data_IF_214762637441
#
_entry.id   IF_214762637441
#
_cell.length_a   1.000
_cell.length_b   1.000
_cell.length_c   1.000
_cell.angle_alpha   90.00
_cell.angle_beta   90.00
_cell.angle_gamma   90.00
#
_symmetry.space_group_name_H-M   'P 1'
#
loop_
_entity.id
_entity.type
_entity.pdbx_description
1 polymer ?
#
# COMPACT_ATOMS: atom_id res chain seq x y z
N UNK A 1 45.67 -2.20 -16.83
CA UNK A 1 45.03 -1.71 -15.85
C UNK A 1 43.55 -2.02 -15.73
N UNK A 2 42.55 -2.90 -14.70
CA UNK A 2 41.61 -3.45 -14.89
C UNK A 2 40.40 -1.50 -14.48
N UNK A 3 39.65 -1.21 -15.42
CA UNK A 3 39.21 -0.05 -15.05
C UNK A 3 37.86 -0.42 -13.56
N UNK A 4 38.27 0.85 -12.67
CA UNK A 4 37.46 1.02 -11.57
C UNK A 4 35.85 0.33 -11.71
N UNK A 5 35.09 -0.19 -10.73
CA UNK A 5 33.91 -0.60 -10.89
C UNK A 5 32.89 0.84 -10.71
N UNK A 6 32.21 0.53 -12.07
CA UNK A 6 30.87 2.10 -11.90
C UNK A 6 29.84 1.41 -10.65
N UNK A 7 30.30 2.28 -9.54
CA UNK A 7 29.08 2.25 -8.65
C UNK A 7 27.68 3.08 -9.11
N UNK A 8 26.46 2.37 -7.98
CA UNK A 8 25.35 2.60 -7.63
C UNK A 8 25.37 4.38 -6.58
N UNK A 9 24.54 5.27 -7.34
CA UNK A 9 24.21 5.80 -6.04
C UNK A 9 24.33 5.60 -4.64
N UNK A 10 25.01 6.24 -3.85
CA UNK A 10 24.74 5.91 -2.69
C UNK A 10 23.46 6.09 -1.74
N UNK A 11 22.48 6.91 -2.20
CA UNK A 11 21.37 6.90 -1.47
C UNK A 11 20.80 5.50 -1.86
N UNK A 12 20.95 4.78 -2.98
CA UNK A 12 20.24 3.41 -3.49
C UNK A 12 21.07 2.39 -2.18
N UNK A 13 22.04 2.51 -1.65
CA UNK A 13 22.72 1.21 -0.77
C UNK A 13 21.98 1.36 0.31
N UNK A 14 20.73 2.55 0.85
CA UNK A 14 20.35 2.31 1.84
C UNK A 14 18.52 1.95 1.85
N UNK A 15 18.35 1.72 0.47
CA UNK A 15 16.57 1.35 -0.22
C UNK A 15 16.76 -0.30 0.41
N UNK A 16 15.82 -0.62 1.25
CA UNK A 16 15.14 -1.87 1.38
C UNK A 16 14.02 -2.06 0.88
N UNK A 17 13.88 -3.00 -0.26
CA UNK A 17 12.55 -3.26 -1.04
C UNK A 17 12.88 -4.60 -1.52
N UNK A 18 12.38 -5.69 -0.42
CA UNK A 18 12.67 -7.24 -0.46
C UNK A 18 11.38 -7.69 -1.32
N UNK A 19 10.13 -6.70 -1.28
CA UNK A 19 9.17 -7.72 -2.06
C UNK A 19 9.57 -8.07 -3.22
N UNK A 20 10.55 -7.75 -4.18
CA UNK A 20 11.20 -8.19 -5.42
C UNK A 20 12.63 -8.63 -5.34
N UNK A 21 13.44 -8.86 -3.77
CA UNK A 21 14.60 -8.36 -3.54
C UNK A 21 15.17 -10.15 -3.51
N UNK A 22 16.50 -10.95 -2.98
CA UNK A 22 16.65 -12.46 -3.21
C UNK A 22 15.69 -13.56 -3.06
N UNK A 23 14.65 -13.38 -2.46
CA UNK A 23 13.71 -14.83 -2.32
C UNK A 23 13.14 -14.53 -3.38
N UNK A 24 12.11 -13.13 -4.23
CA UNK A 24 12.13 -13.52 -5.68
C UNK A 24 12.83 -13.72 -6.21
N UNK A 25 14.10 -13.90 -6.52
CA UNK A 25 14.87 -14.27 -7.77
C UNK A 25 15.18 -15.75 -7.28
N UNK A 26 14.96 -16.05 -5.98
CA UNK A 26 15.15 -17.49 -5.63
C UNK A 26 13.89 -18.24 -6.33
N UNK A 27 13.04 -18.24 -5.79
CA UNK A 27 11.59 -18.44 -6.31
C UNK A 27 11.31 -18.45 -7.86
N UNK A 28 12.32 -17.59 -8.52
CA UNK A 28 12.19 -17.99 -9.90
C UNK A 28 13.39 -19.02 -10.72
N UNK A 29 13.98 -19.09 -9.50
CA UNK A 29 15.25 -20.06 -10.14
C UNK A 29 14.76 -21.82 -9.59
N UNK A 30 14.07 -21.66 -8.71
CA UNK A 30 13.08 -23.01 -8.21
C UNK A 30 12.23 -23.33 -9.17
N UNK A 31 11.45 -22.46 -9.76
CA UNK A 31 10.28 -22.48 -11.16
C UNK A 31 11.23 -23.14 -12.27
N UNK A 32 12.55 -22.02 -12.68
CA UNK A 32 13.11 -22.74 -13.82
C UNK A 32 13.78 -24.35 -13.24
N UNK A 33 13.74 -24.59 -12.18
CA UNK A 33 14.45 -26.39 -11.90
C UNK A 33 12.79 -27.08 -11.66
N UNK A 34 11.52 -26.49 -11.91
CA UNK A 34 10.27 -27.43 -12.14
C UNK A 34 10.03 -27.53 -10.79
N UNK A 35 9.63 -26.63 -9.99
CA UNK A 35 9.08 -26.89 -8.88
C UNK A 35 8.13 -25.66 -9.37
N UNK A 36 6.57 -26.06 -8.24
CA UNK A 36 5.82 -24.88 -8.29
C UNK A 36 5.54 -24.79 -7.12
N UNK A 37 5.67 -22.96 -7.12
CA UNK A 37 5.64 -21.60 -5.84
C UNK A 37 4.27 -21.53 -6.07
N UNK A 38 4.03 -21.58 -4.79
CA UNK A 38 2.95 -20.58 -4.31
C UNK A 38 3.17 -19.12 -3.38
N UNK A 39 3.08 -18.05 -4.38
CA UNK A 39 3.80 -16.80 -4.06
C UNK A 39 2.62 -15.59 -3.04
N UNK A 40 3.22 -15.43 -1.95
CA UNK A 40 1.68 -15.06 -0.87
C UNK A 40 2.70 -13.79 -1.36
N UNK A 41 3.89 -13.19 -1.54
CA UNK A 41 5.15 -12.24 -1.20
C UNK A 41 4.43 -10.83 -1.99
N UNK A 42 3.56 -11.18 -2.53
CA UNK A 42 3.19 -9.58 -3.70
C UNK A 42 1.46 -9.80 -3.62
N UNK A 43 0.87 -8.49 -3.53
CA UNK A 43 -0.99 -8.53 -3.64
C UNK A 43 -1.10 -8.35 -5.39
N UNK A 44 -0.97 -9.22 -5.88
CA UNK A 44 -1.15 -9.88 -7.51
C UNK A 44 -2.29 -10.53 -7.61
N UNK A 45 -3.74 -9.72 -7.32
CA UNK A 45 -5.08 -10.58 -7.66
C UNK A 45 -5.23 -11.28 -9.18
N UNK A 46 -4.64 -11.14 -10.11
CA UNK A 46 -4.77 -11.41 -11.37
C UNK A 46 -4.42 -13.14 -11.52
N UNK A 47 -2.88 -13.09 -10.50
CA UNK A 47 -2.30 -14.36 -10.71
C UNK A 47 -2.75 -15.15 -10.27
N UNK A 48 -4.22 -15.30 -9.08
CA UNK A 48 -4.73 -15.98 -8.47
C UNK A 48 -6.48 -16.26 -8.87
N UNK A 49 -6.40 -15.20 -10.17
CA UNK A 49 -7.73 -15.75 -11.45
C UNK A 49 -8.83 -14.54 -10.64
N UNK A 50 -8.57 -13.66 -10.06
CA UNK A 50 -8.95 -12.24 -9.90
C UNK A 50 -9.24 -11.40 -11.05
N UNK A 51 -9.96 -11.21 -11.74
CA UNK A 51 -10.26 -10.18 -12.88
C UNK A 51 -10.49 -9.01 -12.39
N UNK A 52 -10.03 -7.97 -13.11
CA UNK A 52 -10.90 -6.74 -13.33
C UNK A 52 -12.57 -7.17 -13.97
N UNK A 53 -12.95 -5.65 -13.60
CA UNK A 53 -14.38 -5.75 -14.54
C UNK A 53 -14.65 -5.71 -15.87
N UNK A 54 -15.67 -6.59 -16.66
CA UNK A 54 -15.21 -6.78 -17.94
C UNK A 54 -15.22 -5.55 -18.65
N UNK A 55 -16.32 -4.42 -18.16
CA UNK A 55 -16.75 -3.26 -18.33
C UNK A 55 -15.75 -2.33 -18.73
N UNK A 56 -14.76 -2.56 -17.48
CA UNK A 56 -12.98 -1.73 -17.61
C UNK A 56 -12.20 -2.35 -18.46
N UNK A 57 -12.45 -3.76 -19.22
CA UNK A 57 -11.49 -4.18 -20.55
C UNK A 57 -11.92 -3.77 -21.69
N UNK A 58 -14.03 -3.37 -21.48
CA UNK A 58 -14.55 -3.02 -22.96
C UNK A 58 -14.64 -1.66 -23.65
N UNK A 59 -14.54 -0.72 -22.11
CA UNK A 59 -14.11 1.00 -21.98
C UNK A 59 -12.80 1.18 -22.63
N UNK A 60 -11.48 0.07 -22.24
CA UNK A 60 -10.12 0.57 -23.19
C UNK A 60 -10.36 -0.12 -24.14
N UNK A 61 -10.76 -0.81 -24.76
CA UNK A 61 -10.67 -1.68 -25.83
C UNK A 61 -11.70 -0.83 -27.30
N UNK A 62 -12.41 -0.12 -26.56
CA UNK A 62 -13.39 0.99 -27.40
C UNK A 62 -12.58 1.85 -27.67
N UNK A 63 -11.68 2.93 -26.92
CA UNK A 63 -11.10 3.41 -26.83
C UNK A 63 -9.76 3.87 -27.15
N UNK A 64 -9.58 2.54 -27.37
CA UNK A 64 -8.01 2.26 -27.69
C UNK A 64 -7.29 3.22 -29.02
N UNK A 65 -7.89 3.43 -30.12
CA UNK A 65 -7.91 4.17 -30.80
C UNK A 65 -7.48 5.45 -30.86
N UNK A 66 -7.94 6.10 -29.21
CA UNK A 66 -7.75 7.60 -28.87
C UNK A 66 -6.03 7.37 -28.09
N UNK A 67 -5.73 6.45 -28.30
CA UNK A 67 -4.21 6.24 -27.14
C UNK A 67 -3.21 6.59 -28.06
N UNK A 68 -3.14 6.82 -29.32
CA UNK A 68 -1.95 6.79 -30.56
C UNK A 68 -1.27 8.15 -29.79
N UNK A 69 -1.86 9.50 -29.52
CA UNK A 69 -1.04 10.81 -29.33
C UNK A 69 -0.92 11.12 -27.42
N UNK A 70 -0.04 11.73 -27.56
CA UNK A 70 0.36 12.22 -26.40
C UNK A 70 -0.70 12.66 -25.34
N UNK A 71 -1.11 12.88 -24.35
CA UNK A 71 -2.24 13.58 -23.82
C UNK A 71 -1.93 14.39 -23.01
N UNK A 72 -2.69 14.92 -21.70
CA UNK A 72 -2.34 16.13 -20.94
C UNK A 72 -1.34 15.53 -19.69
N UNK A 73 -0.14 16.47 -19.20
CA UNK A 73 0.35 15.71 -18.31
C UNK A 73 0.28 15.08 -16.72
N UNK A 74 -1.61 15.97 -16.29
CA UNK A 74 -2.46 15.41 -15.90
C UNK A 74 -3.23 14.22 -15.44
N UNK A 75 -3.02 13.56 -17.36
CA UNK A 75 -4.03 13.01 -17.52
C UNK A 75 -5.17 12.86 -18.17
N UNK A 76 -6.37 12.22 -18.57
CA UNK A 76 -7.03 12.35 -19.75
C UNK A 76 -8.69 13.17 -18.72
N UNK A 77 -9.09 14.04 -19.30
CA UNK A 77 -9.93 14.82 -18.60
C UNK A 77 -11.14 13.98 -18.05
N UNK A 78 -11.67 13.38 -18.76
CA UNK A 78 -12.78 12.13 -18.26
C UNK A 78 -12.45 11.10 -16.77
N UNK A 79 -10.72 10.87 -17.19
CA UNK A 79 -10.24 9.82 -15.65
C UNK A 79 -10.40 11.07 -14.82
N UNK A 80 -9.95 12.21 -14.95
CA UNK A 80 -9.73 13.73 -13.48
C UNK A 80 -11.29 13.31 -13.63
N UNK A 81 -11.80 13.81 -14.00
CA UNK A 81 -13.52 14.25 -13.96
C UNK A 81 -14.18 13.02 -13.36
N UNK A 82 -14.07 11.42 -13.57
CA UNK A 82 -14.26 11.18 -12.90
C UNK A 82 -13.89 10.55 -11.60
N UNK A 83 -12.74 10.60 -10.91
CA UNK A 83 -12.17 10.70 -9.66
C UNK A 83 -12.49 12.03 -8.71
N UNK A 84 -12.40 13.44 -9.79
CA UNK A 84 -13.41 14.36 -8.65
C UNK A 84 -14.61 14.11 -8.65
N UNK A 85 -15.43 13.59 -9.18
CA UNK A 85 -16.87 13.13 -8.87
C UNK A 85 -16.69 12.16 -7.76
N UNK A 86 -15.42 11.27 -7.74
CA UNK A 86 -15.92 9.97 -6.41
C UNK A 86 -15.66 10.72 -5.04
N UNK A 87 -14.33 11.61 -5.25
CA UNK A 87 -14.24 12.79 -4.44
C UNK A 87 -15.72 13.89 -3.55
N UNK A 88 -15.88 13.86 -4.67
CA UNK A 88 -17.24 14.68 -4.28
C UNK A 88 -18.44 13.77 -3.55
N UNK A 89 -18.54 12.46 -3.98
CA UNK A 89 -19.92 11.72 -3.23
C UNK A 89 -19.20 11.28 -1.83
N UNK A 90 -17.53 11.64 -1.78
CA UNK A 90 -17.14 11.35 -0.41
C UNK A 90 -17.17 12.58 0.66
N UNK A 91 -17.71 13.14 0.45
CA UNK A 91 -17.97 14.87 0.74
C UNK A 91 -16.88 15.87 0.59
N UNK A 92 -15.94 15.72 -0.46
CA UNK A 92 -15.23 16.38 -0.55
C UNK A 92 -15.08 17.58 -1.52
N UNK A 93 -16.14 18.71 -1.67
CA UNK A 93 -16.73 19.00 -2.46
C UNK A 93 -16.17 20.12 -3.54
N UNK A 94 -14.86 20.79 -3.00
CA UNK A 94 -14.17 21.84 -3.15
C UNK A 94 -13.14 21.12 -4.32
N UNK A 95 -12.95 19.72 -4.82
CA UNK A 95 -11.93 19.26 -5.57
C UNK A 95 -12.36 19.28 -6.89
N UNK A 96 -11.45 19.77 -8.05
CA UNK A 96 -11.49 19.77 -9.46
C UNK A 96 -10.79 19.23 -10.05
N UNK A 97 -10.78 18.93 -11.25
CA UNK A 97 -10.04 18.25 -12.55
C UNK A 97 -8.43 18.92 -12.58
N UNK A 98 -8.13 20.13 -12.33
CA UNK A 98 -7.00 20.79 -11.93
C UNK A 98 -6.36 20.07 -10.59
N UNK A 99 -6.99 19.76 -9.48
CA UNK A 99 -6.32 19.30 -8.57
C UNK A 99 -6.17 17.74 -8.60
N UNK A 100 -5.90 16.85 -9.77
CA UNK A 100 -6.19 15.82 -9.93
C UNK A 100 -4.95 15.20 -10.67
N UNK A 101 -4.04 14.08 -10.44
CA UNK A 101 -3.18 13.58 -11.05
C UNK A 101 -3.59 12.36 -11.65
N UNK A 102 -3.50 11.68 -12.67
CA UNK A 102 -3.18 10.65 -13.07
C UNK A 102 -2.20 9.70 -13.64
N UNK A 103 -1.43 8.84 -12.63
CA UNK A 103 0.19 8.43 -12.90
C UNK A 103 0.18 6.84 -12.97
N UNK A 104 1.69 6.26 -13.55
CA UNK A 104 1.43 4.94 -13.82
C UNK A 104 1.27 4.06 -12.82
N UNK A 105 0.00 4.28 -11.98
CA UNK A 105 -0.07 3.32 -10.74
C UNK A 105 0.36 4.70 -9.61
N UNK A 106 0.19 3.99 -8.23
CA UNK A 106 0.14 5.11 -6.96
C UNK A 106 1.35 5.27 -6.95
N UNK A 107 2.59 4.18 -7.17
CA UNK A 107 4.06 4.23 -6.93
C UNK A 107 4.89 5.34 -7.99
N UNK A 108 4.27 5.37 -9.30
CA UNK A 108 4.26 6.61 -9.46
C UNK A 108 4.12 7.82 -8.80
N UNK A 109 3.22 8.52 -8.61
CA UNK A 109 2.69 9.59 -8.08
C UNK A 109 3.43 9.02 -6.40
N UNK A 110 3.60 8.75 -5.58
CA UNK A 110 4.58 8.96 -4.38
C UNK A 110 6.08 9.46 -5.11
N UNK A 111 6.33 9.04 -5.81
CA UNK A 111 7.60 9.22 -6.34
C UNK A 111 7.87 10.53 -6.67
N UNK A 112 6.24 10.90 -6.96
CA UNK A 112 6.77 12.53 -7.83
C UNK A 112 6.20 13.61 -6.93
N UNK A 113 5.25 13.37 -5.79
CA UNK A 113 5.01 14.24 -4.46
C UNK A 113 5.84 13.81 -3.68
N UNK A 114 6.91 12.95 -3.37
CA UNK A 114 7.90 13.01 -2.23
C UNK A 114 9.04 14.01 -3.39
N UNK A 115 9.29 13.25 -4.52
CA UNK A 115 10.79 14.45 -5.11
C UNK A 115 10.42 15.87 -5.03
N UNK A 116 8.79 16.39 -5.61
CA UNK A 116 8.73 17.82 -5.38
C UNK A 116 8.51 18.14 -3.83
N UNK A 117 8.70 17.45 -3.46
CA UNK A 117 8.22 17.91 -1.37
C UNK A 117 10.01 18.43 -0.65
N UNK A 118 10.69 16.82 -0.96
CA UNK A 118 11.43 16.46 0.19
C UNK A 118 12.88 17.46 -0.83
N UNK A 119 13.91 17.62 0.38
CA UNK A 119 15.60 17.97 0.27
C UNK A 119 16.26 16.72 1.54
N UNK A 120 17.51 17.15 1.04
CA UNK A 120 18.16 16.51 1.47
C UNK A 120 18.30 16.67 3.25
N UNK A 121 18.03 15.99 4.46
CA UNK A 121 17.95 15.89 5.39
C UNK A 121 16.35 16.28 5.89
N UNK A 122 15.41 16.61 4.89
CA UNK A 122 14.10 16.75 5.37
C UNK A 122 13.92 15.59 6.17
N UNK A 123 12.04 15.31 6.94
CA UNK A 123 11.91 13.80 7.84
C UNK A 123 10.39 14.17 7.01
N UNK A 124 10.14 12.65 6.91
CA UNK A 124 8.83 12.10 6.38
C UNK A 124 8.19 11.26 8.13
N UNK A 125 7.16 11.27 8.54
CA UNK A 125 6.76 10.02 9.23
C UNK A 125 5.85 9.25 8.91
N UNK A 126 6.11 8.15 8.68
CA UNK A 126 5.73 7.21 7.90
C UNK A 126 5.16 5.53 9.11
N UNK A 127 4.26 4.97 9.10
CA UNK A 127 3.67 3.90 10.04
C UNK A 127 5.28 2.48 9.99
N UNK A 128 5.18 2.33 11.42
CA UNK A 128 6.14 0.93 11.10
C UNK A 128 4.97 -0.10 12.16
N UNK A 129 4.25 -1.33 10.48
CA UNK A 129 5.03 -1.48 9.60
C UNK A 129 4.32 -0.61 8.72
N UNK A 130 5.11 -0.58 7.80
CA UNK A 130 4.58 0.42 6.28
C UNK A 130 4.54 -0.18 4.73
N UNK A 131 4.39 -0.20 4.26
CA UNK A 131 4.20 0.08 2.56
C UNK A 131 5.65 0.05 2.37
N UNK A 132 6.75 0.01 2.03
CA UNK A 132 8.31 0.15 2.13
C UNK A 132 8.49 1.23 0.85
N UNK A 133 7.75 1.25 0.13
CA UNK A 133 7.80 2.66 -1.25
C UNK A 133 7.80 3.94 -0.45
N UNK A 134 7.30 3.85 0.74
CA UNK A 134 7.27 5.40 1.34
C UNK A 134 8.75 5.51 2.02
N UNK A 135 9.09 4.89 2.73
CA UNK A 135 10.36 5.07 3.09
C UNK A 135 11.14 4.69 2.00
N UNK A 136 11.22 3.97 1.14
CA UNK A 136 12.29 4.20 0.22
C UNK A 136 12.16 5.28 -0.75
N UNK A 137 10.69 5.70 -0.83
CA UNK A 137 11.18 7.35 -1.52
C UNK A 137 11.53 8.72 -0.90
N UNK A 138 11.80 8.47 0.81
CA UNK A 138 11.96 9.37 1.49
C UNK A 138 13.67 9.33 1.22
N UNK A 139 13.82 8.38 1.66
CA UNK A 139 15.39 7.81 0.95
C UNK A 139 16.20 8.26 0.26
N UNK A 140 15.68 7.83 -1.17
CA UNK A 140 16.23 7.80 -2.53
C UNK A 140 16.33 9.71 -2.96
N UNK A 141 15.34 10.25 -1.79
CA UNK A 141 15.57 11.54 -1.86
C UNK A 141 16.41 12.46 -1.22
N UNK A 142 16.98 11.53 -0.38
CA UNK A 142 17.98 12.22 0.81
C UNK A 142 17.33 12.68 1.91
N UNK A 143 16.07 12.16 2.00
CA UNK A 143 15.17 12.79 3.42
C UNK A 143 14.90 11.05 4.21
N UNK A 144 15.15 11.84 5.41
CA UNK A 144 14.64 10.42 6.48
C UNK A 144 13.30 9.95 6.66
N UNK A 145 13.45 9.05 6.82
CA UNK A 145 11.41 8.28 7.13
C UNK A 145 11.56 7.57 8.91
N UNK A 146 11.09 8.76 9.09
CA UNK A 146 11.02 8.64 10.81
C UNK A 146 9.41 7.80 11.42
N UNK A 147 9.81 6.83 11.70
CA UNK A 147 8.96 5.66 11.56
C UNK A 147 8.17 5.74 12.92
N UNK A 148 6.87 5.56 12.72
CA UNK A 148 5.65 6.02 14.25
C UNK A 148 5.50 4.29 14.68
N UNK A 149 5.15 4.26 15.51
CA UNK A 149 4.82 2.38 15.86
C UNK A 149 3.32 2.16 15.71
N UNK A 150 2.59 1.38 14.87
CA UNK A 150 1.67 0.96 15.12
C UNK A 150 1.68 -0.61 15.55
N UNK A 151 1.42 -0.69 16.70
CA UNK A 151 1.83 -1.99 18.09
C UNK A 151 0.31 -2.70 17.71
N UNK A 152 0.99 -3.97 17.19
CA UNK A 152 -0.12 -5.37 17.26
C UNK A 152 -0.81 -5.25 19.07
N UNK A 153 -0.51 -4.99 19.83
CA UNK A 153 -1.84 -4.51 21.13
C UNK A 153 -2.22 -3.96 21.18
N UNK A 154 -2.82 -2.90 19.85
CA UNK A 154 -3.71 -1.89 19.32
C UNK A 154 -3.90 -2.10 18.71
N UNK A 155 -3.86 -3.15 18.23
CA UNK A 155 -4.74 -3.92 16.15
C UNK A 155 -3.70 -2.74 14.94
N UNK A 156 -2.61 -2.78 15.03
CA UNK A 156 -1.94 -2.14 14.27
C UNK A 156 -2.03 -0.62 14.12
N UNK A 157 -2.92 0.13 14.98
CA UNK A 157 -3.64 1.49 14.90
C UNK A 157 -2.76 2.60 15.63
N UNK A 158 -2.25 3.45 14.74
CA UNK A 158 -1.24 4.00 15.58
C UNK A 158 -1.70 4.62 16.46
N UNK A 159 -0.79 5.20 17.74
CA UNK A 159 -1.17 6.55 18.89
C UNK A 159 -0.67 8.04 18.33
N UNK A 160 -2.07 8.81 17.89
CA UNK A 160 -1.88 10.19 17.37
C UNK A 160 -0.89 10.97 18.04
N UNK A 161 -0.98 10.50 19.90
CA UNK A 161 -0.10 11.01 20.95
C UNK A 161 1.53 10.72 20.49
N UNK A 162 1.43 9.80 20.16
CA UNK A 162 3.08 8.99 19.62
C UNK A 162 3.92 9.43 18.30
N UNK A 163 2.48 9.82 17.32
CA UNK A 163 2.88 10.14 15.99
C UNK A 163 3.27 12.10 16.29
N UNK A 164 2.59 12.79 16.55
CA UNK A 164 3.10 14.74 16.77
C UNK A 164 3.85 14.40 18.14
N UNK A 165 4.71 13.64 18.54
CA UNK A 165 5.73 13.71 19.36
C UNK A 165 6.63 13.18 18.54
N UNK A 166 6.99 12.72 17.56
CA UNK A 166 8.37 12.76 16.07
C UNK A 166 8.11 13.68 15.34
N UNK A 167 7.24 14.80 15.49
CA UNK A 167 7.43 15.78 14.67
C UNK A 167 8.31 16.94 15.16
N UNK A 168 9.28 17.24 14.41
CA UNK A 168 10.64 17.96 14.16
C UNK A 168 10.56 19.42 13.22
N UNK A 169 11.22 20.34 13.61
CA UNK A 169 11.31 21.53 12.06
C UNK A 169 11.98 21.16 10.82
N UNK A 170 12.29 19.67 10.33
CA UNK A 170 12.84 19.32 9.24
C UNK A 170 11.29 18.11 8.81
N UNK A 171 10.65 18.10 9.51
CA UNK A 171 9.08 16.95 9.02
C UNK A 171 7.80 17.90 8.19
N UNK A 172 8.44 17.02 7.09
CA UNK A 172 7.45 18.11 6.15
C UNK A 172 6.02 17.36 5.53
N UNK A 173 6.05 16.12 6.13
CA UNK A 173 5.18 14.88 5.60
C UNK A 173 4.56 13.86 6.55
N UNK A 174 3.34 14.06 6.50
CA UNK A 174 3.14 12.42 7.31
C UNK A 174 2.19 11.91 6.77
N UNK A 175 2.57 10.77 6.17
CA UNK A 175 2.04 9.39 5.99
C UNK A 175 1.31 8.32 6.45
N UNK A 176 -0.42 8.15 6.02
CA UNK A 176 -0.99 7.35 6.45
C UNK A 176 -1.29 5.92 5.76
N UNK A 177 -1.65 5.38 5.41
CA UNK A 177 -1.63 3.87 4.92
C UNK A 177 -3.09 3.39 5.66
N UNK A 178 -4.37 3.35 4.88
CA UNK A 178 -5.41 3.19 5.33
C UNK A 178 -6.47 2.49 4.38
N UNK A 179 -6.80 1.42 4.37
CA UNK A 179 -6.76 0.31 5.02
C UNK A 179 -4.83 0.21 5.19
N UNK A 180 -4.31 -0.71 5.98
CA UNK A 180 -2.90 -1.12 6.31
C UNK A 180 -2.47 -2.03 5.24
N UNK A 181 -1.56 -1.93 4.87
CA UNK A 181 -0.50 -2.65 4.31
C UNK A 181 0.93 -2.35 4.88
N UNK A 182 1.01 -3.62 5.69
CA UNK A 182 0.73 -5.20 5.48
C UNK A 182 0.10 -6.20 6.72
N UNK A 183 -0.75 -4.43 7.63
CA UNK A 183 -1.27 -5.52 8.37
C UNK A 183 -2.80 -5.85 8.34
N UNK A 184 -3.71 -4.69 7.12
CA UNK A 184 -5.19 -4.84 7.09
C UNK A 184 -5.23 -4.29 8.19
N UNK A 185 -5.19 -3.65 8.95
CA UNK A 185 -5.88 -2.24 10.20
C UNK A 185 -6.23 -1.41 9.07
N UNK A 186 -7.99 -1.35 9.74
CA UNK A 186 -8.75 -0.20 9.16
C UNK A 186 -8.77 1.01 10.48
N UNK A 187 -8.00 2.20 10.45
CA UNK A 187 -8.04 3.36 11.28
C UNK A 187 -9.21 4.06 11.66
N UNK A 188 -10.10 4.11 12.77
CA UNK A 188 -11.35 4.73 13.13
C UNK A 188 -11.40 6.15 12.83
N UNK A 189 -12.19 6.72 13.00
CA UNK A 189 -12.64 8.21 12.14
C UNK A 189 -12.00 9.36 13.28
N UNK A 190 -11.92 8.51 14.20
CA UNK A 190 -11.26 9.78 15.65
C UNK A 190 -9.60 9.29 15.65
N UNK A 191 -8.94 8.35 15.24
CA UNK A 191 -7.42 8.57 14.50
C UNK A 191 -7.28 9.52 13.73
N UNK A 192 -8.05 9.34 12.14
CA UNK A 192 -7.95 10.15 10.74
C UNK A 192 -8.11 11.41 10.99
N UNK A 193 -8.72 11.59 12.42
CA UNK A 193 -9.50 13.37 12.75
C UNK A 193 -8.21 13.30 13.11
N UNK A 194 -7.71 12.86 14.18
CA UNK A 194 -6.11 13.45 14.85
C UNK A 194 -5.07 13.59 13.76
N UNK A 195 -4.99 12.95 12.52
CA UNK A 195 -4.46 13.03 11.84
C UNK A 195 -4.32 14.16 11.02
N UNK A 196 -5.24 14.13 10.73
CA UNK A 196 -5.60 15.94 9.25
C UNK A 196 -5.48 16.81 10.82
N UNK A 197 -5.93 17.09 12.04
CA UNK A 197 -4.89 18.16 12.66
C UNK A 197 -3.74 18.09 13.36
N UNK A 198 -3.08 16.99 13.64
CA UNK A 198 -1.49 17.19 13.61
C UNK A 198 -0.97 17.65 12.10
N UNK A 199 -1.32 17.24 11.03
CA UNK A 199 -1.18 17.58 9.93
C UNK A 199 -1.17 19.55 9.63
N UNK A 200 -2.13 19.77 10.03
CA UNK A 200 -2.76 21.21 9.96
C UNK A 200 -2.33 22.31 11.06
N UNK A 201 -1.91 21.20 11.74
CA UNK A 201 -1.02 21.99 13.51
C UNK A 201 0.51 22.70 12.73
N UNK A 202 1.09 21.35 12.45
CA UNK A 202 2.02 21.52 12.19
C UNK A 202 2.81 21.88 10.55
N UNK A 203 1.57 22.52 9.62
CA UNK A 203 1.81 22.63 8.44
C UNK A 203 2.81 21.42 7.76
N UNK A 204 2.05 20.11 8.12
CA UNK A 204 2.31 19.54 6.64
C UNK A 204 2.29 18.76 6.11
N UNK A 205 2.24 18.08 5.21
CA UNK A 205 1.49 17.11 4.06
C UNK A 205 1.06 15.81 4.53
N UNK A 206 -0.39 15.74 4.68
CA UNK A 206 -0.89 14.51 5.34
C UNK A 206 -1.02 13.90 3.76
N UNK A 207 -0.45 12.76 4.00
CA UNK A 207 -0.21 11.65 2.52
C UNK A 207 -1.61 10.59 2.69
N UNK A 208 -2.56 10.68 1.93
CA UNK A 208 -3.05 9.34 2.77
C UNK A 208 -3.44 8.76 1.58
N UNK A 209 -2.12 7.51 1.64
CA UNK A 209 -3.05 6.03 0.71
C UNK A 209 -3.73 5.49 0.88
N UNK A 210 -4.83 5.16 0.14
CA UNK A 210 -6.32 4.70 0.43
C UNK A 210 -6.49 3.95 -0.67
N UNK A 211 -5.23 2.88 -1.21
CA UNK A 211 -5.50 1.95 -2.69
C UNK A 211 -6.69 0.99 -2.23
N UNK A 212 -6.70 0.90 -0.73
CA UNK A 212 -7.24 -0.67 -0.51
C UNK A 212 -8.84 -0.01 0.06
N UNK A 213 -9.57 1.26 0.26
CA UNK A 213 -10.34 1.79 0.71
C UNK A 213 -11.91 1.05 0.86
N UNK A 214 -12.09 0.59 -0.48
CA UNK A 214 -13.30 -0.72 -0.66
C UNK A 214 -12.92 -2.06 0.17
N UNK A 215 -12.10 -2.19 0.27
CA UNK A 215 -11.68 -3.95 0.70
C UNK A 215 -11.60 -3.90 2.15
N UNK A 216 -12.80 -3.89 2.21
CA UNK A 216 -13.22 -3.84 3.71
C UNK A 216 -13.87 -5.23 4.46
N UNK A 217 -13.48 -5.79 5.34
CA UNK A 217 -14.29 -6.99 5.97
C UNK A 217 -15.56 -6.85 7.17
N UNK A 218 -16.32 -7.21 7.55
CA UNK A 218 -16.99 -7.49 8.73
C UNK A 218 -17.56 -6.04 8.40
N UNK A 219 -18.13 -5.81 10.03
CA UNK A 219 -18.35 -4.33 10.34
C UNK A 219 -17.27 -3.10 10.62
N UNK A 220 -16.35 -3.16 9.43
CA UNK A 220 -15.33 -2.31 9.36
C UNK A 220 -15.78 -1.02 8.62
N UNK A 221 -15.62 0.11 8.79
CA UNK A 221 -15.65 1.24 7.92
C UNK A 221 -14.94 2.20 7.64
N UNK A 222 -14.39 2.60 6.53
CA UNK A 222 -13.13 3.57 6.12
C UNK A 222 -14.04 4.65 6.09
N UNK A 223 -13.22 5.62 6.12
CA UNK A 223 -13.26 7.00 6.52
C UNK A 223 -11.96 7.95 5.67
N UNK A 224 -12.74 8.72 4.27
CA UNK A 224 -11.38 9.36 3.55
C UNK A 224 -10.64 10.65 4.19
N UNK A 225 -9.68 10.60 4.54
CA UNK A 225 -8.88 11.67 5.52
C UNK A 225 -9.33 13.19 4.85
N UNK A 226 -9.50 13.15 3.73
CA UNK A 226 -10.28 14.16 2.28
C UNK A 226 -11.16 14.90 2.89
N UNK A 227 -12.17 14.35 3.86
CA UNK A 227 -13.74 14.09 3.81
C UNK A 227 -13.65 14.19 5.33
N UNK A 228 -12.61 14.37 6.39
CA UNK A 228 -12.20 15.05 7.29
C UNK A 228 -11.63 16.45 7.47
N UNK A 229 -10.80 16.16 6.42
CA UNK A 229 -10.13 17.86 6.31
C UNK A 229 -11.40 19.01 5.64
N UNK A 230 -11.75 18.69 4.74
CA UNK A 230 -12.99 19.03 4.71
C UNK A 230 -13.64 19.64 5.54
N UNK A 231 -14.35 18.69 6.59
CA UNK A 231 -15.15 18.91 7.45
C UNK A 231 -14.84 20.08 8.92
N UNK A 232 -13.00 19.13 8.87
CA UNK A 232 -12.52 20.53 9.73
C UNK A 232 -12.41 22.04 9.18
N UNK A 233 -12.41 22.15 7.89
CA UNK A 233 -11.76 23.42 7.44
C UNK A 233 -13.38 24.19 6.93
N UNK A 234 -14.04 23.33 7.28
CA UNK A 234 -15.79 24.02 7.23
C UNK A 234 -16.21 24.49 9.03
N UNK A 235 -15.83 23.80 9.24
CA UNK A 235 -15.45 24.20 10.84
C UNK A 235 -14.94 25.14 11.29
N UNK A 236 -14.19 26.03 10.53
CA UNK A 236 -13.52 26.91 11.03
C UNK A 236 -12.18 26.89 11.51
N UNK A 237 -11.55 25.67 10.88
CA UNK A 237 -10.48 25.26 11.92
C UNK A 237 -9.62 25.47 10.52
N UNK A 238 -8.04 25.40 11.18
CA UNK A 238 -6.84 25.40 10.63
C UNK A 238 -6.84 24.12 9.09
N UNK A 239 -6.67 24.02 8.01
CA UNK A 239 -7.08 23.00 6.91
C UNK A 239 -5.64 22.54 6.68
N UNK A 240 -5.32 21.00 6.64
CA UNK A 240 -4.01 20.73 6.38
C UNK A 240 -4.10 20.24 4.44
N UNK A 241 -3.22 20.79 3.70
CA UNK A 241 -2.88 20.10 2.59
C UNK A 241 -3.06 18.64 3.09
N UNK A 242 -3.95 18.01 2.21
CA UNK A 242 -3.92 16.29 1.58
C UNK A 242 -3.83 15.98 0.46
N UNK A 243 -3.27 14.81 0.51
CA UNK A 243 -2.85 13.84 -0.71
C UNK A 243 -3.41 12.80 -0.49
N UNK A 244 -4.47 12.38 -1.62
CA UNK A 244 -5.32 10.98 -1.66
C UNK A 244 -4.52 10.38 -2.67
N UNK A 245 -4.44 9.14 -2.39
CA UNK A 245 -3.54 8.18 -3.42
C UNK A 245 -4.17 7.34 -3.71
N UNK A 246 -5.25 6.59 -4.70
CA UNK A 246 -6.29 5.71 -5.13
C UNK A 246 -5.50 5.21 -6.39
N UNK A 247 -6.29 3.86 -7.10
CA UNK A 247 -6.44 3.42 -7.92
C UNK A 247 -6.75 2.04 -8.21
N UNK A 248 -6.87 1.50 -9.41
CA UNK A 248 -6.70 0.34 -10.68
C UNK A 248 -6.55 -0.54 -9.76
N UNK A 249 -5.26 -0.74 -9.22
CA UNK A 249 -4.70 -1.67 -8.53
C UNK A 249 -5.27 -3.14 -7.88
N UNK A 250 -5.80 -2.39 -6.95
CA UNK A 250 -6.38 -3.48 -6.04
C UNK A 250 -7.60 -3.84 -6.01
N UNK A 251 -8.54 -2.54 -5.80
CA UNK A 251 -10.43 -2.94 -5.77
C UNK A 251 -10.93 -3.11 -6.68
N UNK A 252 -10.22 -2.74 -8.15
CA UNK A 252 -10.86 -3.44 -9.22
C UNK A 252 -9.35 -4.47 -9.64
N UNK A 253 -8.96 -5.17 -9.06
CA UNK A 253 -7.60 -6.09 -9.31
C UNK A 253 -6.92 -5.91 -10.61
N UNK A 254 -6.80 -4.82 -11.22
CA UNK A 254 -6.02 -4.05 -12.48
C UNK A 254 -5.21 -3.43 -12.17
N UNK A 255 -3.91 -4.44 -11.25
CA UNK A 255 -2.68 -3.93 -11.11
C UNK A 255 -1.68 -3.95 -12.42
N UNK A 256 -2.05 -4.85 -13.62
CA UNK A 256 -0.79 -4.67 -14.68
C UNK A 256 -1.66 -3.14 -15.71
N UNK A 257 -2.53 -2.73 -15.49
CA UNK A 257 -3.25 -1.43 -16.13
C UNK A 257 -1.87 -0.02 -15.65
N UNK A 258 -1.60 -0.62 -14.56
CA UNK A 258 -0.56 0.93 -14.33
C UNK A 258 -1.28 1.98 -13.95
N UNK A 259 -2.90 2.24 -13.28
CA UNK A 259 -2.94 3.23 -13.43
C UNK A 259 -3.38 3.94 -11.78
N UNK A 260 -3.04 5.18 -11.34
CA UNK A 260 -3.47 5.30 -10.38
C UNK A 260 -3.75 7.18 -9.87
N UNK A 261 -4.46 7.61 -9.14
CA UNK A 261 -4.30 8.82 -9.12
C UNK A 261 -4.23 9.26 -7.63
N UNK A 262 -3.47 10.77 -7.68
CA UNK A 262 -3.70 11.63 -6.49
C UNK A 262 -4.17 12.80 -6.70
N UNK A 263 -4.70 13.18 -5.45
CA UNK A 263 -6.04 14.31 -5.17
C UNK A 263 -5.40 15.38 -4.48
N UNK A 264 -5.24 16.70 -4.76
CA UNK A 264 -5.26 17.48 -4.06
C UNK A 264 -6.24 17.90 -3.06
N UNK A 265 -6.28 18.54 -2.17
CA UNK A 265 -7.55 18.75 -1.29
C UNK A 265 -7.41 19.78 -0.19
N UNK A 266 -7.85 20.44 0.43
CA UNK A 266 -7.95 21.32 1.87
C UNK A 266 -6.64 22.27 1.33
N UNK A 267 -5.60 23.07 1.93
CA UNK A 267 -4.97 24.09 2.44
C UNK A 267 -4.13 24.25 0.69
N UNK A 268 -4.72 24.89 -0.09
CA UNK A 268 -4.24 24.31 -1.47
C UNK A 268 -3.02 25.92 -1.47
N UNK A 269 -4.07 26.72 -1.62
CA UNK A 269 -3.33 28.20 -1.60
C UNK A 269 -1.61 28.29 -1.49
N UNK A 270 -1.46 27.86 0.08
CA UNK A 270 -0.50 28.22 0.73
C UNK A 270 0.92 26.47 0.00
N UNK A 271 -0.22 25.95 -1.04
CA UNK A 271 0.79 25.03 -1.35
C UNK A 271 1.20 25.20 -3.11
N UNK A 272 1.11 25.99 -3.59
CA UNK A 272 0.56 26.33 -4.37
C UNK A 272 2.09 25.82 -5.37
N UNK A 273 3.04 26.31 -4.71
CA UNK A 273 4.32 25.89 -5.26
C UNK A 273 4.96 24.77 -5.17
N UNK A 274 4.62 23.68 -4.27
CA UNK A 274 4.55 22.39 -4.21
C UNK A 274 3.76 21.98 -5.44
N UNK A 275 2.48 22.31 -5.89
CA UNK A 275 1.45 21.35 -6.86
C UNK A 275 2.07 22.03 -7.78
N UNK A 276 2.44 22.87 -8.65
CA UNK A 276 3.44 23.30 -9.31
C UNK A 276 4.43 22.59 -9.70
N UNK A 277 5.36 22.06 -8.83
CA UNK A 277 6.30 21.25 -8.68
C UNK A 277 6.23 19.51 -9.16
N UNK A 278 4.68 19.32 -8.57
CA UNK A 278 4.38 17.85 -8.93
C UNK A 278 3.67 17.92 -10.33
N UNK A 279 3.13 19.07 -11.23
CA UNK A 279 3.15 18.91 -12.24
C UNK A 279 4.38 19.28 -13.18
N UNK A 280 5.28 19.42 -12.69
CA UNK A 280 6.40 20.26 -13.57
C UNK A 280 7.21 18.93 -13.89
N UNK A 281 7.22 17.66 -12.75
CA UNK A 281 7.64 16.50 -12.50
C UNK A 281 6.65 15.07 -13.81
N UNK A 282 5.44 15.82 -13.49
CA UNK A 282 4.50 14.99 -14.50
C UNK A 282 4.67 15.59 -15.82
N UNK A 283 5.21 16.66 -15.98
CA UNK A 283 5.53 17.24 -17.97
C UNK A 283 6.79 16.60 -18.26
N UNK A 284 7.74 16.48 -17.15
CA UNK A 284 9.12 16.05 -17.61
C UNK A 284 8.42 14.34 -18.58
N UNK A 285 7.64 13.74 -17.80
CA UNK A 285 7.46 12.70 -18.81
C UNK A 285 6.29 12.39 -19.70
N UNK A 286 6.22 13.89 -20.14
CA UNK A 286 5.02 14.23 -20.66
C UNK A 286 3.22 13.55 -20.50
N UNK A 287 3.26 12.40 -20.58
CA UNK A 287 2.00 11.43 -20.05
C UNK A 287 1.75 10.35 -19.21
N UNK A 288 1.22 10.32 -18.69
CA UNK A 288 1.26 8.55 -17.78
C UNK A 288 0.41 7.75 -18.82
N UNK A 289 0.39 6.82 -18.74
CA UNK A 289 -0.11 5.29 -19.82
C UNK A 289 -1.15 5.77 -20.39
N UNK A 290 -1.78 6.04 -21.42
CA UNK A 290 -3.19 6.12 -22.19
C UNK A 290 -4.13 5.31 -21.86
N UNK A 291 -3.90 3.92 -22.54
CA UNK A 291 -4.92 3.04 -22.81
C UNK A 291 -5.66 2.79 -21.29
N UNK A 292 -4.76 2.77 -20.09
CA UNK A 292 -5.45 2.68 -19.10
C UNK A 292 -6.24 3.54 -18.09
N UNK A 293 -6.30 4.55 -18.87
CA UNK A 293 -7.42 5.88 -18.23
C UNK A 293 -8.48 5.83 -18.91
N UNK A 294 -8.87 4.93 -19.88
CA UNK A 294 -10.04 4.70 -20.47
C UNK A 294 -10.98 3.94 -19.41
N UNK A 295 -10.83 3.11 -18.57
CA UNK A 295 -10.94 2.29 -17.85
C UNK A 295 -11.15 3.03 -16.59
N UNK A 296 -10.85 4.16 -15.83
CA UNK A 296 -11.15 5.04 -14.78
C UNK A 296 -12.58 5.37 -14.36
N UNK A 297 -13.41 5.84 -15.84
CA UNK A 297 -14.80 6.44 -15.28
C UNK A 297 -15.42 5.33 -15.09
N UNK A 298 -15.46 4.04 -16.07
CA UNK A 298 -16.22 3.11 -16.16
C UNK A 298 -16.22 1.96 -14.62
N UNK A 299 -14.75 2.07 -13.71
CA UNK A 299 -14.08 1.69 -12.53
C UNK A 299 -15.19 2.36 -11.65
N UNK A 300 -15.09 4.12 -11.00
CA UNK A 300 -15.67 4.50 -10.36
C UNK A 300 -16.94 4.66 -10.57
N UNK A 301 -17.58 4.88 -11.97
CA UNK A 301 -19.34 4.91 -12.00
C UNK A 301 -19.46 3.49 -12.45
N UNK A 302 -19.07 2.22 -12.24
CA UNK A 302 -19.67 1.10 -12.45
C UNK A 302 -20.18 0.50 -11.13
N UNK A 303 -20.18 -0.86 -11.24
CA UNK A 303 -20.74 -1.77 -10.13
C UNK A 303 -19.46 -2.08 -9.30
N UNK A 304 -19.57 -1.96 -8.42
CA UNK A 304 -18.06 -2.03 -7.30
C UNK A 304 -18.27 -3.30 -6.89
N UNK A 305 -17.74 -4.17 -7.76
CA UNK A 305 -18.16 -5.94 -7.63
C UNK A 305 -16.46 -6.21 -6.55
N UNK A 306 -16.04 -5.34 -5.84
CA UNK A 306 -15.28 -5.80 -5.11
C UNK A 306 -16.09 -6.32 -3.42
N UNK A 307 -17.11 -5.12 -3.08
CA UNK A 307 -18.02 -6.11 -2.11
C UNK A 307 -18.20 -7.16 -2.43
N UNK A 308 -19.22 -8.06 -3.54
CA UNK A 308 -18.73 -9.43 -3.91
C UNK A 308 -18.11 -10.41 -3.01
N UNK A 309 -16.82 -9.82 -3.36
CA UNK A 309 -15.36 -10.43 -2.50
C UNK A 309 -15.41 -10.32 -0.97
N UNK A 310 -15.31 -9.71 -0.76
CA UNK A 310 -15.23 -8.93 0.88
C UNK A 310 -16.46 -9.23 1.95
N UNK A 311 -17.65 -9.29 1.34
CA UNK A 311 -19.03 -9.80 1.90
C UNK A 311 -18.81 -11.54 2.75
N UNK A 312 -19.16 -11.63 3.52
CA UNK A 312 -19.46 -12.92 4.15
C UNK A 312 -20.06 -14.19 2.54
N UNK A 313 -19.39 -14.85 2.62
CA UNK A 313 -19.50 -15.72 1.42
C UNK A 313 -18.47 -15.68 0.44
N UNK A 314 -18.03 -14.15 0.38
CA UNK A 314 -17.17 -13.44 -0.78
C UNK A 314 -15.63 -14.00 -1.07
N UNK A 315 -15.23 -14.61 -1.73
CA UNK A 315 -13.67 -15.11 -2.23
C UNK A 315 -12.59 -14.65 -0.94
N UNK A 316 -12.92 -13.38 -0.71
CA UNK A 316 -11.59 -12.60 -0.19
C UNK A 316 -11.85 -12.79 1.24
N UNK A 317 -13.55 -12.55 1.59
CA UNK A 317 -14.18 -13.32 3.02
C UNK A 317 -13.81 -14.61 3.49
N UNK A 318 -13.85 -15.79 2.93
CA UNK A 318 -13.81 -17.12 2.60
C UNK A 318 -12.11 -17.28 2.94
N UNK A 319 -11.45 -17.06 1.96
CA UNK A 319 -9.90 -17.02 1.80
C UNK A 319 -9.27 -16.52 3.86
N UNK A 320 -9.27 -15.35 4.40
CA UNK A 320 -9.58 -14.92 5.44
C UNK A 320 -9.50 -15.59 6.33
N UNK A 321 -11.19 -15.99 6.84
CA UNK A 321 -11.74 -17.13 6.91
C UNK A 321 -10.98 -18.09 7.57
N UNK A 322 -10.13 -18.88 6.08
CA UNK A 322 -9.69 -19.68 6.17
C UNK A 322 -8.20 -19.92 7.35
N UNK A 323 -7.18 -18.56 7.08
CA UNK A 323 -6.17 -18.22 7.66
C UNK A 323 -6.34 -17.81 8.98
N UNK A 324 -7.76 -17.21 9.69
CA UNK A 324 -8.09 -17.26 10.88
C UNK A 324 -7.90 -18.27 11.65
N UNK A 325 -8.84 -19.47 11.04
CA UNK A 325 -8.66 -20.55 11.31
C UNK A 325 -7.37 -21.59 11.52
N UNK A 326 -6.88 -21.42 10.40
CA UNK A 326 -5.28 -22.18 10.97
C UNK A 326 -4.48 -21.95 11.62
N UNK A 327 -4.42 -20.17 11.87
CA UNK A 327 -4.01 -19.93 12.91
C UNK A 327 -4.29 -19.90 14.35
N UNK A 328 -5.81 -19.86 14.40
CA UNK A 328 -6.33 -20.09 15.71
C UNK A 328 -5.81 -21.49 16.04
N UNK A 329 -6.10 -23.17 15.27
CA UNK A 329 -5.20 -23.97 15.63
C UNK A 329 -3.92 -24.22 15.43
N UNK A 330 -2.98 -23.31 15.21
CA UNK A 330 -1.58 -23.66 15.68
C UNK A 330 -1.08 -23.22 17.01
N UNK A 331 -0.26 -23.89 17.13
CA UNK A 331 0.70 -23.30 18.98
C UNK A 331 1.54 -22.46 18.48
N UNK A 332 1.96 -22.14 17.35
CA UNK A 332 3.02 -21.37 16.87
C UNK A 332 2.82 -19.89 16.17
N UNK A 333 1.54 -19.60 15.92
CA UNK A 333 1.19 -18.30 15.28
C UNK A 333 0.28 -17.70 16.00
N UNK A 334 -0.07 -16.53 15.84
CA UNK A 334 -1.08 -15.19 16.35
C UNK A 334 -1.63 -14.34 15.21
N UNK A 335 -2.51 -14.25 15.08
CA UNK A 335 -2.88 -12.76 13.82
C UNK A 335 -3.89 -11.91 14.62
N UNK A 336 -3.26 -10.70 14.18
CA UNK A 336 -4.54 -9.39 14.45
C UNK A 336 -5.21 -9.34 13.29
N UNK A 337 -6.84 -9.98 13.19
CA UNK A 337 -7.79 -10.27 11.95
C UNK A 337 -7.68 -9.07 11.49
N UNK A 338 -7.00 -8.96 10.19
CA UNK A 338 -7.13 -7.98 9.09
C UNK A 338 -8.81 -7.69 8.94
N UNK A 339 -8.86 -6.19 8.78
CA UNK A 339 -10.23 -5.42 9.01
C UNK A 339 -10.26 -5.02 7.53
N UNK A 340 -9.09 -5.01 6.89
CA UNK A 340 -9.22 -4.40 5.37
C UNK A 340 -7.99 -5.09 4.49
N UNK A 341 -8.08 -4.20 3.25
CA UNK A 341 -7.34 -4.90 2.47
C UNK A 341 -6.87 -6.55 1.92
N UNK A 342 -5.87 -6.67 1.66
CA UNK A 342 -5.63 -8.60 1.23
C UNK A 342 -4.82 -9.10 1.27
N UNK A 343 -4.32 -8.44 2.84
CA UNK A 343 -2.93 -9.39 3.44
C UNK A 343 -3.56 -9.90 5.13
N UNK A 344 -2.31 -10.43 5.85
CA UNK A 344 -2.73 -10.90 7.31
C UNK A 344 -1.29 -10.88 7.46
N UNK A 345 -1.03 -10.18 8.56
CA UNK A 345 0.41 -9.46 9.26
C UNK A 345 0.45 -11.33 10.34
N UNK A 346 1.23 -12.45 10.33
CA UNK A 346 1.13 -13.35 10.96
C UNK A 346 2.68 -13.31 11.85
N UNK A 347 2.14 -13.11 13.40
CA UNK A 347 3.23 -13.19 14.29
C UNK A 347 3.54 -14.80 14.58
N UNK A 348 5.10 -15.18 14.45
CA UNK A 348 5.67 -16.62 14.95
C UNK A 348 5.68 -16.42 16.86
N UNK A 349 5.44 -17.29 17.65
CA UNK A 349 5.57 -17.24 18.89
C UNK A 349 7.25 -17.90 18.89
N UNK A 350 7.97 -17.16 18.58
CA UNK A 350 9.49 -17.44 19.26
C UNK A 350 9.80 -18.07 20.02
N UNK A 351 9.23 -17.50 21.50
CA UNK A 351 9.69 -17.65 22.80
C UNK A 351 8.98 -19.28 23.26
N UNK A 352 8.32 -19.70 21.90
CA UNK A 352 8.29 -21.59 22.10
C UNK A 352 8.95 -22.24 21.37
N UNK A 353 9.90 -21.84 20.89
CA UNK A 353 11.03 -22.39 20.11
C UNK A 353 12.45 -22.40 20.73
N UNK A 354 12.85 -23.40 20.51
CA UNK A 354 14.03 -24.34 21.39
C UNK A 354 14.92 -23.06 21.10
N UNK A 355 15.64 -23.24 20.38
CA UNK A 355 16.80 -21.57 20.07
C UNK A 355 16.07 -20.16 19.67
N UNK A 356 16.20 -19.22 20.90
CA UNK A 356 15.95 -18.20 20.65
C UNK A 356 16.49 -17.09 19.62
N UNK A 357 17.26 -18.35 18.31
CA UNK A 357 17.50 -16.99 17.46
C UNK A 357 16.64 -17.32 15.70
N UNK A 358 15.33 -16.92 16.00
CA UNK A 358 14.16 -16.71 14.85
C UNK A 358 14.97 -15.38 14.19
N UNK A 359 15.17 -16.24 12.40
CA UNK A 359 14.55 -14.69 11.60
C UNK A 359 14.14 -14.75 10.93
N UNK A 360 13.10 -13.92 10.38
CA UNK A 360 12.00 -13.95 9.47
C UNK A 360 12.28 -13.87 7.74
N UNK A 361 13.77 -13.42 7.65
CA UNK A 361 14.42 -13.77 6.50
C UNK A 361 14.45 -15.23 6.02
N UNK A 362 15.78 -15.94 6.94
CA UNK A 362 15.93 -16.85 7.19
C UNK A 362 14.60 -18.15 7.07
N UNK A 363 13.88 -17.91 7.72
CA UNK A 363 12.49 -18.15 7.85
C UNK A 363 11.72 -18.69 6.48
N UNK A 364 11.72 -17.30 5.86
CA UNK A 364 11.20 -17.39 4.58
C UNK A 364 11.84 -18.02 3.09
N UNK A 365 13.03 -17.84 3.67
CA UNK A 365 14.14 -18.60 2.89
C UNK A 365 13.99 -19.99 3.28
N UNK A 366 13.56 -20.93 3.97
CA UNK A 366 13.67 -22.25 4.43
C UNK A 366 12.29 -22.28 4.00
N UNK A 367 11.38 -21.99 4.66
CA UNK A 367 9.61 -21.65 3.51
C UNK A 367 10.15 -22.10 2.26
N UNK A 368 10.60 -21.14 1.32
CA UNK A 368 10.65 -20.78 -0.50
C UNK A 368 11.17 -22.59 -0.45
N UNK A 369 12.46 -22.93 -0.07
CA UNK A 369 13.33 -23.97 -0.54
C UNK A 369 13.21 -25.27 0.05
N UNK A 370 12.22 -25.17 1.11
CA UNK A 370 11.48 -26.52 1.73
C UNK A 370 10.34 -26.35 1.54
N UNK A 371 9.71 -26.07 0.96
CA UNK A 371 7.94 -25.89 1.32
C UNK A 371 7.51 -25.34 -0.09
N UNK A 372 8.13 -25.06 -0.79
CA UNK A 372 8.05 -24.16 -2.02
C UNK A 372 6.76 -22.94 -1.89
N UNK A 373 6.80 -22.59 -0.73
CA UNK A 373 5.94 -20.97 -0.28
C UNK A 373 6.52 -19.56 -0.05
N UNK A 374 6.49 -18.70 -0.81
CA UNK A 374 6.86 -17.33 -0.92
C UNK A 374 5.95 -16.93 0.22
N UNK A 375 6.67 -16.18 0.89
CA UNK A 375 5.62 -15.41 2.08
C UNK A 375 6.86 -13.85 2.19
N UNK A 376 6.58 -12.82 2.63
CA UNK A 376 7.07 -12.12 2.49
C UNK A 376 7.56 -11.37 4.24
N UNK A 377 8.70 -11.28 4.26
CA UNK A 377 9.44 -11.19 5.99
C UNK A 377 8.80 -10.20 6.21
N UNK A 378 8.39 -10.01 8.12
CA UNK A 378 8.00 -8.99 8.39
C UNK A 378 9.19 -7.84 8.51
N UNK A 379 10.02 -8.04 8.88
CA UNK A 379 11.54 -6.89 8.73
C UNK A 379 11.52 -6.35 7.23
N UNK A 380 11.11 -6.59 6.29
CA UNK A 380 10.61 -5.95 4.97
C UNK A 380 9.85 -4.58 4.44
N UNK A 381 9.18 -4.33 6.43
CA UNK A 381 8.13 -3.61 6.63
C UNK A 381 8.56 -2.64 7.82
N UNK A 382 9.82 -2.46 7.75
CA UNK A 382 10.49 -1.49 8.26
C UNK A 382 9.83 -1.64 9.95
N UNK A 383 9.73 -2.61 10.57
CA UNK A 383 9.20 -2.90 12.14
C UNK A 383 10.93 -3.36 12.51
N UNK A 384 10.95 -2.94 13.97
CA UNK A 384 12.26 -3.35 14.97
C UNK A 384 11.93 -4.84 14.95
N UNK A 385 11.29 -5.84 15.02
CA UNK A 385 10.89 -7.42 15.30
C UNK A 385 10.96 -8.10 14.55
N UNK A 386 11.54 -9.16 14.30
CA UNK A 386 12.11 -10.29 13.50
C UNK A 386 10.92 -11.73 13.64
N UNK A 387 9.51 -11.49 13.96
CA UNK A 387 9.22 -12.84 14.45
C UNK A 387 7.46 -12.84 13.56
N UNK A 388 7.42 -11.77 12.15
CA UNK A 388 5.89 -11.48 11.71
C UNK A 388 6.70 -12.40 10.49
N UNK A 389 5.73 -12.43 9.66
CA UNK A 389 5.74 -12.74 8.07
C UNK A 389 4.46 -12.08 8.03
N UNK A 390 4.13 -11.66 6.32
CA UNK A 390 2.68 -11.22 5.57
C UNK A 390 2.32 -12.08 4.32
N UNK A 391 0.92 -12.69 4.95
CA UNK A 391 0.75 -13.24 3.41
C UNK A 391 -0.55 -12.51 2.76
N UNK A 392 -0.65 -12.92 1.34
CA UNK A 392 -1.76 -12.24 0.51
C UNK A 392 -2.76 -13.38 0.68
N UNK A 393 -4.21 -12.80 1.21
CA UNK A 393 -5.65 -13.65 0.95
C UNK A 393 -6.03 -13.85 -0.33
N UNK A 394 -5.18 -14.14 -1.09
CA UNK A 394 -5.38 -14.34 -2.60
C UNK A 394 -5.71 -15.41 -3.44
N UNK A 395 -5.06 -16.67 -3.03
CA UNK A 395 -5.25 -18.45 -2.89
C UNK A 395 -6.98 -18.34 -2.32
N UNK A 396 -7.03 -19.58 -2.86
CA UNK A 396 -8.59 -20.06 -2.47
C UNK A 396 -8.50 -20.81 -1.29
N UNK A 397 -9.61 -20.92 -0.21
CA UNK A 397 -9.65 -20.99 1.19
C UNK A 397 -8.64 -22.55 1.46
N UNK A 398 -8.54 -23.57 0.27
CA UNK A 398 -8.43 -24.89 0.36
C UNK A 398 -6.68 -24.80 0.20
N UNK A 399 -6.14 -24.04 -0.55
CA UNK A 399 -5.05 -23.54 -1.46
C UNK A 399 -4.16 -23.18 -0.05
N UNK A 400 -4.74 -21.92 1.12
CA UNK A 400 -4.36 -21.39 1.90
C UNK A 400 -4.54 -22.13 3.26
N UNK A 401 -5.23 -23.12 3.37
CA UNK A 401 -4.79 -24.53 4.57
C UNK A 401 -3.58 -25.08 4.44
N UNK A 402 -3.50 -25.55 3.05
CA UNK A 402 -2.53 -26.40 2.84
C UNK A 402 -1.04 -25.66 3.13
N UNK A 403 -1.22 -24.25 2.61
CA UNK A 403 0.10 -23.48 3.10
C UNK A 403 0.29 -23.12 4.22
N UNK A 404 -0.51 -23.01 4.70
CA UNK A 404 -0.56 -23.14 6.77
C UNK A 404 -0.11 -24.39 7.33
N UNK A 405 -0.47 -25.56 6.81
CA UNK A 405 0.05 -26.83 7.24
C UNK A 405 1.61 -26.99 6.78
N UNK A 406 1.82 -26.48 5.43
CA UNK A 406 3.05 -26.45 5.50
C UNK A 406 3.88 -25.25 6.34
N UNK A 407 3.48 -24.65 6.55
CA UNK A 407 4.28 -23.36 7.73
C UNK A 407 4.60 -24.08 9.05
N UNK A 408 3.59 -24.70 9.43
CA UNK A 408 2.94 -25.81 10.95
C UNK A 408 4.60 -26.50 11.03
N UNK A 409 4.45 -27.13 9.95
CA UNK A 409 5.33 -28.64 9.67
C UNK A 409 6.37 -28.53 9.74
N UNK A 410 7.03 -26.86 8.91
CA UNK A 410 8.48 -26.33 9.27
C UNK A 410 8.47 -25.88 10.53
N UNK A 411 7.84 -25.33 11.08
CA UNK A 411 7.89 -24.79 12.47
C UNK A 411 8.10 -25.65 13.30
N UNK A 412 7.39 -27.24 13.24
CA UNK A 412 7.98 -28.10 13.94
C UNK A 412 8.94 -28.38 14.32
N UNK A 413 9.38 -28.64 12.71
CA UNK A 413 11.12 -28.87 12.47
C UNK A 413 11.94 -28.24 13.22
N UNK A 414 11.49 -26.60 13.10
CA UNK A 414 11.95 -25.77 14.02
C UNK A 414 12.83 -26.11 15.39
N UNK A 415 11.27 -26.81 16.08
CA UNK A 415 10.84 -27.01 17.14
C UNK A 415 12.03 -28.08 17.76
N UNK A 416 12.34 -29.00 16.80
CA UNK A 416 13.50 -30.22 16.85
C UNK A 416 14.64 -30.26 17.15
N UNK A 417 14.87 -28.84 16.26
CA UNK A 417 16.29 -29.07 16.55
C UNK A 417 16.45 -28.18 17.81
#
# INVERSE_FOLDING_TARGET
MSLPPLRASEHLHEVRYEIRGALARRAEQLEREGHEIVKLNIGNPGAFGFRMPESMRVAMVANLHQADPYTHQKGIFQAREAVVMQQQNRGVMDVTAEDVFIGNGVSELIMLAMRALLNPGDEVLVPSPDYPLWTASAVIHGAKAVHYPCRPERGFVPDPAEVERLVTARTRAVVMINPNNPTGAVYPTEVVEAFVQIAARHRLVLCADEIYDEMLYDDAAFVPAAAIAAGVQAAGAPAALCLTFGGLSKVYRACGLRVGWLVFSGERQHARDYIDAVELLASLRLCSNVPGQYAVQTALGGHQSIFDLTKPGGRLHATRAAVLAAVARSRWLSVMPPRGAMYAFVRVHTERLPSGDFDDQRFALDLLERRHVLVAPGSSFNVPYRDHFRVTLLPDPKQMEDVFGRIESLLDEYAMR
#
